data_IF_758495534404
#
_entry.id   IF_758495534404
#
_cell.length_a   1.000
_cell.length_b   1.000
_cell.length_c   1.000
_cell.angle_alpha   90.00
_cell.angle_beta   90.00
_cell.angle_gamma   90.00
#
_symmetry.space_group_name_H-M   'P 1'
#
loop_
_entity.id
_entity.type
_entity.pdbx_description
1 polymer ?
#
# COMPACT_ATOMS: atom_id res chain seq x y z
N UNK A 1 -18.33 -8.43 -4.46
CA UNK A 1 -17.92 -7.48 -5.59
C UNK A 1 -16.78 -6.98 -5.99
N UNK A 2 -16.43 -6.94 -6.66
CA UNK A 2 -15.16 -7.10 -7.71
C UNK A 2 -14.56 -5.70 -7.82
N UNK A 3 -13.40 -4.94 -7.45
CA UNK A 3 -13.29 -4.03 -7.81
C UNK A 3 -11.55 -4.14 -8.77
N UNK A 4 -11.36 -3.89 -9.64
CA UNK A 4 -9.94 -3.69 -10.69
C UNK A 4 -9.94 -2.27 -11.03
N UNK A 5 -8.81 -2.09 -10.84
CA UNK A 5 -7.98 -0.55 -11.15
C UNK A 5 -6.60 -0.81 -11.72
N UNK A 6 -6.56 0.38 -12.86
CA UNK A 6 -5.75 0.66 -13.18
C UNK A 6 -4.82 2.04 -13.39
N UNK A 7 -3.95 2.47 -12.48
CA UNK A 7 -3.60 4.02 -12.57
C UNK A 7 -2.71 4.49 -13.35
N UNK A 8 -2.52 5.74 -13.96
CA UNK A 8 -1.21 6.03 -14.73
C UNK A 8 -0.46 7.07 -13.38
N UNK A 9 0.80 6.00 -13.71
CA UNK A 9 1.94 6.27 -12.13
C UNK A 9 2.97 7.21 -12.92
N UNK A 10 3.13 7.49 -14.14
CA UNK A 10 4.41 7.82 -14.89
C UNK A 10 5.41 7.38 -14.55
N UNK A 11 6.70 7.69 -15.00
CA UNK A 11 7.55 7.22 -14.85
C UNK A 11 8.09 6.59 -13.31
N UNK A 12 8.51 5.44 -13.11
CA UNK A 12 9.15 5.48 -11.35
C UNK A 12 9.35 3.74 -11.32
N UNK A 13 9.90 3.20 -10.01
CA UNK A 13 10.28 2.02 -10.28
C UNK A 13 9.04 1.00 -9.93
N UNK A 14 9.35 -0.77 -10.20
CA UNK A 14 8.53 -1.45 -9.72
C UNK A 14 8.18 -1.04 -8.49
N UNK A 15 9.00 -1.25 -7.47
CA UNK A 15 8.21 -1.23 -6.09
C UNK A 15 7.82 0.37 -5.79
N UNK A 16 7.86 1.43 -6.83
CA UNK A 16 7.02 2.92 -6.65
C UNK A 16 5.63 2.21 -7.27
N UNK A 17 5.52 1.48 -8.20
CA UNK A 17 4.41 0.98 -8.50
C UNK A 17 3.32 0.47 -7.44
N UNK A 18 4.40 -0.60 -6.93
CA UNK A 18 2.99 -1.66 -6.36
C UNK A 18 3.07 -1.02 -5.17
N UNK A 19 3.56 -0.28 -4.13
CA UNK A 19 3.29 0.70 -3.05
C UNK A 19 2.21 1.66 -3.50
N UNK A 20 2.14 2.37 -4.91
CA UNK A 20 1.00 2.86 -4.71
C UNK A 20 0.14 2.84 -5.15
N UNK A 21 0.11 1.12 -5.85
CA UNK A 21 -1.14 0.23 -6.08
C UNK A 21 -1.97 0.13 -4.55
N UNK A 22 -1.25 -0.24 -3.93
CA UNK A 22 -1.09 -0.81 -2.39
C UNK A 22 -2.19 0.47 -1.31
N UNK A 23 -1.33 1.57 -1.87
CA UNK A 23 -2.14 2.83 -0.90
C UNK A 23 -3.32 3.02 -1.72
N UNK A 24 -3.86 3.16 -3.49
CA UNK A 24 -5.26 3.43 -3.75
C UNK A 24 -5.77 2.13 -3.31
N UNK A 25 -5.28 0.59 -3.40
CA UNK A 25 -7.02 -0.12 -3.02
C UNK A 25 -7.40 0.41 -1.89
N UNK A 26 -5.75 0.71 -0.68
CA UNK A 26 -6.60 0.41 1.05
C UNK A 26 -7.47 1.76 1.31
N UNK A 27 -7.05 2.95 0.54
CA UNK A 27 -7.47 3.76 0.57
C UNK A 27 -9.16 4.16 -0.42
N UNK A 28 -9.62 3.39 -1.31
CA UNK A 28 -10.90 3.23 -2.07
C UNK A 28 -11.48 2.04 -0.90
N UNK A 29 -11.31 1.29 -0.50
CA UNK A 29 -11.81 0.11 0.91
C UNK A 29 -12.01 1.40 1.85
N UNK A 30 -11.37 2.16 2.02
CA UNK A 30 -11.84 3.13 3.57
C UNK A 30 -12.76 4.33 3.50
N UNK A 31 -13.09 4.64 1.87
CA UNK A 31 -13.90 5.26 1.20
C UNK A 31 -15.27 4.29 1.20
N UNK A 32 -15.16 3.62 0.99
CA UNK A 32 -16.88 2.81 1.26
C UNK A 32 -16.69 2.14 2.62
N UNK A 33 -16.23 2.76 3.60
CA UNK A 33 -16.61 2.25 4.91
C UNK A 33 -15.91 0.50 5.21
N UNK A 34 -15.14 0.12 4.75
CA UNK A 34 -14.61 -0.96 5.06
C UNK A 34 -13.08 -0.99 5.42
N UNK A 35 -13.20 -1.39 7.26
CA UNK A 35 -12.34 -1.59 8.27
C UNK A 35 -11.38 -2.28 8.46
N UNK A 36 -11.96 -3.45 8.33
CA UNK A 36 -11.32 -5.18 8.10
C UNK A 36 -10.88 -5.38 6.36
N UNK A 37 -9.79 -5.14 6.74
CA UNK A 37 -8.67 -5.26 5.14
C UNK A 37 -7.59 -6.46 5.07
N UNK A 38 -7.85 -7.45 4.53
CA UNK A 38 -6.34 -8.49 4.10
C UNK A 38 -5.68 -7.81 2.87
N UNK A 39 -4.86 -7.23 3.12
CA UNK A 39 -3.85 -6.83 2.28
C UNK A 39 -2.74 -7.94 1.31
N UNK A 40 -3.06 -8.42 0.37
CA UNK A 40 -1.98 -9.46 -0.26
C UNK A 40 -1.40 -8.51 -1.50
N UNK A 41 -0.08 -8.92 -1.13
CA UNK A 41 0.69 -8.28 -2.05
C UNK A 41 1.69 -9.26 -2.49
N UNK A 42 2.46 -9.37 -4.01
CA UNK A 42 3.29 -10.13 -4.31
C UNK A 42 4.49 -9.49 -4.22
N UNK A 43 4.68 -8.43 -3.74
CA UNK A 43 6.42 -7.91 -3.63
C UNK A 43 7.09 -8.06 -2.01
N UNK A 44 7.99 -8.87 -2.27
CA UNK A 44 8.83 -9.14 -0.62
C UNK A 44 9.41 -7.77 -0.59
N UNK A 45 9.69 -7.07 -0.96
CA UNK A 45 10.33 -5.62 -0.45
C UNK A 45 9.19 -4.87 0.17
N UNK A 46 8.00 -4.67 -0.52
CA UNK A 46 6.76 -3.77 0.24
C UNK A 46 6.58 -4.50 1.26
N UNK A 47 6.22 -5.81 1.42
CA UNK A 47 5.99 -6.97 2.52
C UNK A 47 6.96 -6.44 3.66
N UNK A 48 8.37 -6.22 2.98
CA UNK A 48 9.49 -6.48 4.57
C UNK A 48 9.17 -4.89 4.72
N UNK A 49 8.75 -3.56 4.19
CA UNK A 49 8.88 -2.28 4.59
C UNK A 49 7.67 -2.25 5.43
N UNK A 50 6.56 -2.47 5.02
CA UNK A 50 5.54 -2.73 5.77
C UNK A 50 5.46 -3.70 7.11
N UNK A 51 5.48 -4.46 7.40
CA UNK A 51 6.07 -5.29 8.08
C UNK A 51 7.55 -4.37 9.37
N UNK A 52 8.15 -3.26 8.65
CA UNK A 52 9.34 -2.82 9.63
C UNK A 52 10.43 -2.87 9.53
N UNK A 53 10.56 -4.14 8.60
CA UNK A 53 11.37 -5.46 9.01
C UNK A 53 12.66 -4.77 8.46
N UNK A 54 12.67 -3.94 7.49
CA UNK A 54 13.55 -3.17 6.63
C UNK A 54 13.26 -1.60 6.47
N UNK A 55 14.29 -0.19 6.35
CA UNK A 55 13.88 0.54 5.83
C UNK A 55 13.46 1.07 4.73
N UNK A 56 12.70 1.18 4.20
CA UNK A 56 12.48 1.72 2.65
C UNK A 56 13.66 2.49 2.32
N UNK A 57 14.12 2.62 0.74
CA UNK A 57 14.86 3.84 0.39
C UNK A 57 14.42 5.07 1.02
N UNK A 58 14.84 6.19 0.99
CA UNK A 58 14.56 8.05 1.11
C UNK A 58 13.61 8.46 -0.05
N UNK A 59 13.72 7.82 -1.20
CA UNK A 59 12.91 8.31 -2.36
C UNK A 59 11.52 7.59 -2.17
N UNK A 60 11.51 6.61 -1.68
CA UNK A 60 10.12 6.11 -1.41
C UNK A 60 9.66 6.29 -0.07
N UNK A 61 10.02 6.84 0.84
CA UNK A 61 9.45 7.17 1.96
C UNK A 61 8.58 7.75 2.27
N UNK A 62 8.48 8.34 1.07
CA UNK A 62 7.24 9.81 0.99
C UNK A 62 6.37 8.89 0.38
N UNK A 63 6.29 7.86 -0.41
CA UNK A 63 5.01 6.71 -0.52
C UNK A 63 4.71 6.05 0.95
N UNK A 64 5.88 5.39 1.41
CA UNK A 64 5.36 4.54 2.36
C UNK A 64 4.71 4.83 3.41
N UNK A 65 5.22 5.53 4.10
CA UNK A 65 5.16 6.23 5.66
C UNK A 65 3.61 6.47 5.44
N UNK A 66 3.13 7.54 4.39
CA UNK A 66 1.62 7.51 4.58
C UNK A 66 0.47 6.01 4.62
N UNK A 67 1.47 5.02 3.77
CA UNK A 67 0.48 3.53 3.46
C UNK A 67 0.90 3.27 4.85
N UNK A 68 1.75 3.07 5.77
CA UNK A 68 1.80 2.32 7.18
C UNK A 68 1.01 3.18 7.91
N UNK A 69 1.07 4.52 7.93
CA UNK A 69 0.06 5.47 8.86
C UNK A 69 -1.67 4.70 8.52
N UNK A 70 -1.93 4.32 7.39
CA UNK A 70 -3.57 4.35 7.13
C UNK A 70 -3.25 3.25 7.63
N UNK A 71 -2.76 2.06 7.10
CA UNK A 71 -2.22 0.41 7.95
C UNK A 71 -2.97 0.51 9.05
N UNK A 72 -1.95 1.28 10.11
CA UNK A 72 -1.85 1.15 11.08
C UNK A 72 -2.89 1.42 12.22
N UNK A 73 -4.15 2.14 11.36
CA UNK A 73 -5.40 3.03 11.68
C UNK A 73 -6.60 1.46 11.06
N UNK A 74 -6.17 0.38 10.82
CA UNK A 74 -6.84 -0.29 9.99
C UNK A 74 -7.46 -1.48 11.19
N UNK A 75 -8.49 -2.23 11.22
CA UNK A 75 -8.84 -3.35 12.18
C UNK A 75 -8.63 -4.32 11.73
N UNK A 76 -7.74 -5.20 12.96
CA UNK A 76 -7.22 -6.49 12.30
C UNK A 76 -8.21 -7.64 12.91
N UNK A 77 -8.18 -8.39 12.13
CA UNK A 77 -8.88 -9.75 12.14
C UNK A 77 -8.60 -10.24 13.05
#
# INVERSE_FOLDING_TARGET
MVYAFIIPLGSGTNSQAETLAAAHGIQWCLQHDFKKIILEINSELLTKWLSHKIKPPWSLQQHISPLINTISQLEFF
#
